data_IF_233110425931
#
_entry.id   IF_233110425931
#
_cell.length_a   1.000
_cell.length_b   1.000
_cell.length_c   1.000
_cell.angle_alpha   90.00
_cell.angle_beta   90.00
_cell.angle_gamma   90.00
#
_symmetry.space_group_name_H-M   'P 1'
#
loop_
_entity.id
_entity.type
_entity.pdbx_description
1 polymer ?
#
# COMPACT_ATOMS: atom_id res chain seq x y z
N UNK A 1 -8.28 -11.29 -9.11
CA UNK A 1 -7.37 -12.35 -8.96
C UNK A 1 -6.06 -11.78 -10.30
N UNK A 2 -4.92 -11.98 -9.21
CA UNK A 2 -3.68 -11.64 -9.87
C UNK A 2 -2.84 -12.88 -9.36
N UNK A 3 -1.91 -13.30 -10.52
CA UNK A 3 -1.14 -14.44 -10.74
C UNK A 3 0.16 -14.57 -10.80
N UNK A 4 1.41 -14.79 -10.02
CA UNK A 4 2.72 -14.76 -10.15
C UNK A 4 3.06 -16.22 -10.87
N UNK A 5 3.31 -16.69 -11.60
CA UNK A 5 3.87 -17.89 -12.29
C UNK A 5 5.17 -18.03 -12.69
N UNK A 6 5.90 -18.89 -11.50
CA UNK A 6 7.55 -19.14 -11.68
C UNK A 6 8.41 -17.85 -11.95
N UNK A 7 7.93 -16.50 -11.57
CA UNK A 7 8.60 -15.52 -11.56
C UNK A 7 10.03 -15.55 -11.00
N UNK A 8 10.86 -15.17 -12.02
CA UNK A 8 12.21 -14.67 -11.67
C UNK A 8 12.49 -13.39 -11.56
N UNK A 9 13.51 -12.83 -10.97
CA UNK A 9 13.97 -11.31 -10.90
C UNK A 9 15.50 -11.30 -10.53
N UNK A 10 16.23 -11.04 -11.03
CA UNK A 10 17.46 -10.58 -10.51
C UNK A 10 18.04 -8.92 -11.12
N UNK A 11 18.88 -8.47 -10.21
CA UNK A 11 19.45 -6.66 -10.05
C UNK A 11 20.85 -6.96 -10.19
N UNK A 12 21.70 -7.31 -10.86
CA UNK A 12 23.03 -7.20 -11.43
C UNK A 12 23.08 -8.71 -11.24
N UNK A 13 23.84 -9.26 -10.15
CA UNK A 13 24.54 -10.79 -9.85
C UNK A 13 23.52 -11.17 -8.94
N UNK A 14 22.11 -10.19 -8.35
CA UNK A 14 21.85 -10.98 -7.24
C UNK A 14 20.38 -10.93 -7.71
N UNK A 15 19.82 -12.50 -7.77
CA UNK A 15 18.77 -13.17 -8.01
C UNK A 15 17.85 -12.44 -6.43
N UNK A 16 16.98 -11.95 -6.77
CA UNK A 16 16.52 -11.38 -5.67
C UNK A 16 14.49 -12.28 -5.46
N UNK A 17 14.26 -12.49 -6.99
CA UNK A 17 13.24 -13.49 -6.67
C UNK A 17 13.76 -14.99 -7.74
N UNK A 18 12.72 -16.15 -7.08
CA UNK A 18 13.51 -17.52 -8.12
C UNK A 18 12.47 -18.29 -8.03
N UNK A 19 11.51 -18.63 -9.03
CA UNK A 19 10.53 -19.07 -9.81
C UNK A 19 9.53 -19.00 -8.92
N UNK A 20 9.44 -17.74 -8.22
CA UNK A 20 8.08 -17.44 -7.19
C UNK A 20 7.09 -17.45 -7.82
N UNK A 21 5.85 -18.44 -7.27
CA UNK A 21 4.54 -18.46 -7.71
C UNK A 21 3.75 -18.26 -6.64
N UNK A 22 2.58 -17.48 -7.20
CA UNK A 22 1.75 -16.81 -5.93
C UNK A 22 0.20 -16.41 -6.44
N UNK A 23 -0.67 -16.51 -5.79
CA UNK A 23 -2.16 -16.02 -6.62
C UNK A 23 -2.92 -15.17 -5.11
N UNK A 24 -3.37 -14.16 -5.95
CA UNK A 24 -3.53 -13.17 -4.96
C UNK A 24 -4.88 -12.97 -5.81
N UNK A 25 -6.61 -13.87 -4.61
CA UNK A 25 -7.36 -13.97 -5.63
C UNK A 25 -8.35 -13.02 -4.97
N UNK A 26 -8.88 -12.75 -3.97
CA UNK A 26 -9.72 -12.07 -3.31
C UNK A 26 -9.81 -12.06 -0.86
N UNK A 27 -9.59 -10.79 -1.20
CA UNK A 27 -9.32 -10.94 0.40
C UNK A 27 -8.37 -9.82 0.80
N UNK A 28 -7.38 -10.08 2.17
CA UNK A 28 -6.41 -9.46 2.26
C UNK A 28 -5.16 -9.84 2.50
N UNK A 29 -4.43 -10.08 2.16
CA UNK A 29 -2.73 -10.36 2.08
C UNK A 29 -1.62 -9.47 2.70
N UNK A 30 -0.71 -10.42 3.49
CA UNK A 30 0.48 -9.96 3.96
C UNK A 30 1.52 -10.54 3.12
N UNK A 31 2.35 -9.83 2.53
CA UNK A 31 3.16 -10.61 1.53
C UNK A 31 4.46 -10.77 2.82
N UNK A 32 4.73 -11.54 3.24
CA UNK A 32 5.68 -12.36 4.15
C UNK A 32 7.42 -12.16 4.05
N UNK A 33 8.45 -11.81 4.39
CA UNK A 33 9.82 -11.84 4.55
C UNK A 33 10.82 -11.41 5.01
N UNK A 34 11.82 -11.13 5.10
CA UNK A 34 13.08 -10.88 5.80
C UNK A 34 12.86 -9.36 4.81
N UNK A 35 13.84 -8.25 5.40
CA UNK A 35 14.02 -7.45 4.84
C UNK A 35 14.99 -7.16 3.80
N UNK A 36 15.24 -6.81 2.36
CA UNK A 36 15.56 -7.22 1.07
C UNK A 36 15.40 -8.53 0.86
N UNK A 37 14.72 -9.14 0.77
CA UNK A 37 14.30 -10.75 0.54
C UNK A 37 13.54 -10.18 -1.03
N UNK A 38 12.97 -9.12 -1.26
CA UNK A 38 12.30 -8.68 -2.81
C UNK A 38 10.53 -8.69 -2.26
N UNK A 39 10.25 -8.12 -1.20
CA UNK A 39 9.01 -7.64 -1.11
C UNK A 39 8.62 -6.58 -1.97
N UNK A 40 9.00 -5.24 -2.26
CA UNK A 40 8.62 -4.49 -3.20
C UNK A 40 9.11 -4.75 -4.13
N UNK A 41 9.81 -5.49 -4.71
CA UNK A 41 9.84 -6.23 -6.08
C UNK A 41 8.98 -6.90 -6.30
N UNK A 42 8.36 -8.01 -5.47
CA UNK A 42 7.05 -9.02 -6.22
C UNK A 42 5.96 -7.84 -6.06
N UNK A 43 5.76 -6.76 -5.31
CA UNK A 43 4.80 -5.66 -5.68
C UNK A 43 4.88 -4.88 -6.87
N UNK A 44 6.61 -4.41 -7.13
CA UNK A 44 6.57 -3.52 -8.69
C UNK A 44 6.56 -4.44 -9.41
N UNK A 45 6.68 -5.94 -10.06
CA UNK A 45 6.35 -6.72 -10.48
C UNK A 45 4.65 -6.93 -10.61
N UNK A 46 3.90 -7.02 -10.01
CA UNK A 46 2.45 -6.97 -9.80
C UNK A 46 2.00 -6.15 -10.95
N UNK A 47 2.23 -4.16 -9.97
CA UNK A 47 1.82 -3.31 -10.51
C UNK A 47 2.36 -3.06 -11.78
N UNK A 48 3.77 -4.03 -12.87
CA UNK A 48 4.07 -3.90 -14.16
C UNK A 48 5.03 -2.36 -14.02
N UNK A 49 5.79 -2.29 -12.89
CA UNK A 49 6.60 -0.98 -13.19
C UNK A 49 8.04 -1.67 -13.44
N UNK A 50 8.12 -3.16 -13.04
CA UNK A 50 9.56 -3.61 -14.22
C UNK A 50 8.51 -5.37 -14.50
N UNK A 51 9.82 -5.67 -15.21
CA UNK A 51 9.34 -6.36 -15.82
C UNK A 51 9.78 -7.94 -15.41
N UNK A 52 9.34 -8.97 -15.35
CA UNK A 52 10.24 -10.73 -14.91
C UNK A 52 11.14 -10.99 -15.64
N UNK A 53 12.26 -11.55 -15.41
CA UNK A 53 13.75 -11.60 -16.18
C UNK A 53 12.97 -13.42 -16.36
N UNK A 54 12.00 -14.04 -15.59
CA UNK A 54 11.13 -15.53 -16.11
C UNK A 54 10.12 -15.51 -15.61
N UNK A 55 8.79 -16.51 -16.28
CA UNK A 55 7.87 -16.23 -15.85
C UNK A 55 6.67 -15.24 -15.66
N UNK A 56 5.76 -15.11 -15.38
CA UNK A 56 4.97 -14.27 -15.90
C UNK A 56 3.97 -13.67 -14.88
N UNK A 57 3.37 -12.41 -14.76
CA UNK A 57 2.37 -11.80 -13.95
C UNK A 57 1.45 -11.98 -14.55
N UNK A 58 -0.15 -11.89 -14.38
CA UNK A 58 -1.02 -12.79 -15.09
C UNK A 58 -2.80 -11.42 -14.10
N UNK A 59 -2.59 -11.09 -14.60
CA UNK A 59 -3.62 -10.29 -14.04
C UNK A 59 -4.93 -9.63 -15.04
N UNK A 60 -6.48 -9.47 -14.71
CA UNK A 60 -7.13 -9.00 -15.59
C UNK A 60 -7.39 -7.54 -16.06
N UNK A 61 -7.54 -7.67 -17.03
CA UNK A 61 -7.37 -6.31 -17.98
C UNK A 61 -8.28 -5.03 -17.15
N UNK A 62 -7.44 -4.19 -17.26
CA UNK A 62 -7.98 -2.88 -16.86
C UNK A 62 -8.20 -2.80 -15.58
N UNK A 63 -7.30 -3.66 -14.43
CA UNK A 63 -7.29 -3.96 -13.28
C UNK A 63 -6.75 -2.36 -12.68
N UNK A 64 -7.59 -1.72 -11.76
CA UNK A 64 -7.32 -0.80 -11.44
C UNK A 64 -6.28 -0.20 -10.12
N UNK A 65 -5.27 -0.12 -9.60
CA UNK A 65 -4.49 -0.52 -8.39
C UNK A 65 -4.54 1.24 -7.71
N UNK A 66 -4.89 1.08 -6.09
CA UNK A 66 -4.36 2.08 -5.51
C UNK A 66 -2.91 1.62 -4.40
N UNK A 67 -1.99 2.66 -4.36
CA UNK A 67 -0.69 2.41 -4.30
C UNK A 67 -0.17 3.16 -3.14
N UNK A 68 -0.01 2.93 -1.52
CA UNK A 68 1.09 3.20 -1.14
C UNK A 68 2.51 2.65 -1.05
N UNK A 69 3.60 3.29 -1.53
CA UNK A 69 5.09 3.04 -2.02
C UNK A 69 5.51 3.38 -0.56
N UNK A 70 6.51 2.75 -0.13
CA UNK A 70 7.71 2.89 0.73
C UNK A 70 7.78 4.60 1.06
N UNK A 71 8.28 5.00 -0.15
CA UNK A 71 8.37 6.20 -0.36
C UNK A 71 6.73 6.97 -0.34
N UNK A 72 6.39 8.25 0.60
CA UNK A 72 4.97 8.87 1.06
C UNK A 72 4.89 9.51 -0.19
N UNK A 73 5.99 9.68 -1.19
CA UNK A 73 5.34 10.64 -2.79
C UNK A 73 3.97 11.17 -2.30
N UNK A 74 4.37 12.66 -1.37
CA UNK A 74 3.31 13.47 -1.70
C UNK A 74 3.65 14.36 -2.02
N UNK A 75 2.74 15.53 -2.07
CA UNK A 75 3.05 17.22 -3.24
C UNK A 75 3.15 17.46 -1.87
N UNK A 76 4.28 17.82 -1.12
CA UNK A 76 4.69 18.29 0.53
C UNK A 76 4.84 20.02 0.25
N UNK A 77 4.28 20.53 -0.89
CA UNK A 77 4.04 22.22 -0.87
C UNK A 77 2.55 22.71 -0.29
N UNK A 78 1.72 21.15 -1.27
CA UNK A 78 -0.10 21.44 -1.05
C UNK A 78 -0.56 20.95 0.41
N UNK A 79 -1.53 21.46 0.43
CA UNK A 79 -2.39 20.85 1.24
C UNK A 79 -2.79 19.24 1.71
N UNK A 80 -3.19 18.89 3.19
CA UNK A 80 -3.58 17.53 2.73
C UNK A 80 -4.83 16.73 1.99
N UNK A 81 -5.59 17.66 2.05
CA UNK A 81 -7.02 18.04 1.14
C UNK A 81 -6.62 17.98 -0.30
N UNK A 82 -5.65 18.70 -0.91
CA UNK A 82 -5.13 18.79 -2.40
C UNK A 82 -4.18 16.96 -2.56
N UNK A 83 -3.65 16.73 -1.38
CA UNK A 83 -3.03 15.48 -1.79
C UNK A 83 -3.77 14.43 -1.86
N UNK A 84 -4.71 14.54 -1.35
CA UNK A 84 -6.12 13.62 -1.40
C UNK A 84 -7.15 13.57 -2.53
N UNK A 85 -7.35 15.13 -3.20
CA UNK A 85 -8.35 15.40 -4.09
C UNK A 85 -7.64 14.97 -5.03
N UNK A 86 -6.29 15.73 -5.61
CA UNK A 86 -5.52 15.55 -6.93
C UNK A 86 -5.05 14.63 -7.68
N UNK A 87 -6.08 13.07 -6.91
CA UNK A 87 -5.52 11.93 -7.02
C UNK A 87 -6.72 11.11 -7.40
N UNK A 88 -7.68 11.96 -6.97
CA UNK A 88 -9.19 11.03 -6.75
C UNK A 88 -10.41 11.76 -6.93
N UNK A 89 -10.65 11.72 -8.21
CA UNK A 89 -11.66 12.66 -9.06
C UNK A 89 -13.32 12.10 -8.49
N UNK A 90 -13.34 10.89 -7.70
CA UNK A 90 -14.45 10.66 -7.14
C UNK A 90 -14.69 10.85 -5.69
N UNK A 91 -14.04 11.59 -5.06
CA UNK A 91 -13.86 11.67 -3.69
C UNK A 91 -14.24 13.22 -3.20
N UNK A 92 -14.88 13.35 -2.26
CA UNK A 92 -15.92 14.46 -1.89
C UNK A 92 -15.12 15.47 -0.87
N UNK A 93 -14.70 16.58 -0.67
CA UNK A 93 -13.78 17.42 -0.01
C UNK A 93 -14.21 17.01 1.64
N UNK A 94 -15.47 17.05 1.64
CA UNK A 94 -16.19 16.30 3.08
C UNK A 94 -15.70 14.54 3.33
N UNK A 95 -16.24 14.32 2.60
CA UNK A 95 -15.20 13.01 2.40
C UNK A 95 -13.69 12.61 3.26
N UNK A 96 -13.10 13.41 2.03
CA UNK A 96 -11.89 13.59 2.08
C UNK A 96 -11.14 14.22 3.71
N UNK A 97 -11.73 15.47 4.23
CA UNK A 97 -11.84 15.76 5.60
C UNK A 97 -12.09 14.56 6.47
N UNK A 98 -13.34 14.27 6.09
CA UNK A 98 -13.60 13.00 7.05
C UNK A 98 -12.58 12.24 7.33
N UNK A 99 -12.15 11.58 6.17
CA UNK A 99 -10.97 10.08 6.75
C UNK A 99 -9.47 11.03 7.44
N UNK A 100 -9.39 12.13 6.55
CA UNK A 100 -8.03 12.59 7.34
C UNK A 100 -8.33 12.91 9.14
N UNK A 101 -9.20 12.93 9.52
CA UNK A 101 -10.33 13.32 10.93
C UNK A 101 -9.75 12.17 12.09
N UNK A 102 -9.98 11.07 10.80
CA UNK A 102 -10.23 9.41 11.38
C UNK A 102 -8.10 9.07 11.90
N UNK A 103 -7.38 9.85 10.85
CA UNK A 103 -5.85 9.31 11.35
C UNK A 103 -4.80 10.16 11.59
N UNK A 104 -5.41 11.72 11.61
CA UNK A 104 -4.56 12.55 11.81
C UNK A 104 -4.98 14.02 12.88
N UNK A 105 -4.51 14.59 13.20
CA UNK A 105 -4.96 15.47 14.41
C UNK A 105 -5.64 16.62 13.84
N UNK A 106 -6.61 17.25 14.12
CA UNK A 106 -7.53 18.07 13.80
C UNK A 106 -6.48 19.40 13.46
N UNK A 107 -5.75 19.88 14.44
CA UNK A 107 -4.81 20.68 14.14
C UNK A 107 -3.88 20.98 13.45
N UNK A 108 -3.78 19.68 12.43
CA UNK A 108 -2.75 19.33 11.17
C UNK A 108 -3.52 19.68 9.79
N UNK A 109 -4.86 19.58 10.07
CA UNK A 109 -5.46 19.88 8.53
C UNK A 109 -5.14 21.32 7.59
N UNK A 110 -4.46 22.63 8.68
CA UNK A 110 -4.40 23.72 8.13
C UNK A 110 -2.87 23.67 7.26
N UNK A 111 -2.02 22.59 7.64
CA UNK A 111 -0.87 22.60 7.55
C UNK A 111 -0.48 21.86 6.27
N UNK A 112 0.62 21.77 5.22
CA UNK A 112 0.73 21.56 4.41
C UNK A 112 1.34 20.19 5.19
N UNK A 113 1.69 19.07 3.70
CA UNK A 113 1.89 17.85 4.03
C UNK A 113 3.92 17.99 4.33
N UNK A 114 4.63 18.72 3.72
CA UNK A 114 5.66 18.38 3.81
C UNK A 114 6.00 19.31 5.78
N UNK A 115 5.03 19.66 6.13
CA UNK A 115 5.12 19.97 7.69
C UNK A 115 4.87 19.32 8.72
N UNK A 116 4.47 18.02 8.41
CA UNK A 116 3.94 16.76 8.60
C UNK A 116 4.87 15.88 9.06
N UNK A 117 4.61 15.49 10.68
CA UNK A 117 5.53 14.20 11.18
C UNK A 117 6.06 13.30 10.06
N UNK A 118 7.34 12.23 10.00
CA UNK A 118 7.24 11.08 9.53
C UNK A 118 5.90 10.21 9.26
N UNK A 119 5.50 10.03 10.66
CA UNK A 119 4.27 9.70 10.68
C UNK A 119 2.91 10.00 10.49
N UNK A 120 2.48 10.92 10.77
CA UNK A 120 1.86 11.76 9.93
C UNK A 120 1.62 11.84 8.42
N UNK A 121 2.98 11.88 7.75
CA UNK A 121 2.86 11.72 6.30
C UNK A 121 2.35 10.12 5.81
N UNK A 122 2.72 9.45 6.25
CA UNK A 122 2.81 7.90 6.25
C UNK A 122 1.02 7.67 6.49
N UNK A 123 0.60 8.05 7.27
CA UNK A 123 -0.89 8.35 7.63
C UNK A 123 -1.89 8.50 6.29
N UNK A 124 -1.50 10.12 5.77
CA UNK A 124 -1.96 11.06 4.40
C UNK A 124 -1.86 9.70 3.56
N UNK A 125 -0.50 9.41 3.13
CA UNK A 125 -0.47 8.53 2.42
C UNK A 125 -1.58 7.44 1.99
N UNK A 126 -1.45 6.52 3.62
CA UNK A 126 -2.57 5.54 3.53
C UNK A 126 -4.23 5.76 3.00
N UNK A 127 -4.44 7.04 3.87
CA UNK A 127 -5.20 7.46 3.49
C UNK A 127 -5.60 7.94 1.79
N UNK A 128 -4.56 8.83 1.22
CA UNK A 128 -5.15 8.67 -0.16
C UNK A 128 -5.23 7.37 -1.22
N UNK A 129 -4.59 6.48 -0.24
CA UNK A 129 -4.37 5.46 -1.54
C UNK A 129 -5.78 4.06 -1.01
N UNK A 130 -6.66 4.52 0.43
CA UNK A 130 -7.65 3.74 0.76
C UNK A 130 -8.83 4.84 -0.32
N UNK A 131 -8.75 5.78 -0.15
CA UNK A 131 -10.23 6.56 -0.76
C UNK A 131 -9.71 6.55 -3.03
N UNK A 132 -8.76 6.09 -2.81
CA UNK A 132 -8.60 5.72 -4.60
C UNK A 132 -9.77 4.82 -5.24
N UNK A 133 -10.84 5.10 -6.02
CA UNK A 133 -11.39 3.82 -7.12
C UNK A 133 -10.64 2.70 -7.50
N UNK A 134 -10.42 1.52 -7.10
CA UNK A 134 -9.51 0.71 -7.28
C UNK A 134 -10.02 -0.35 -7.09
N UNK A 135 -9.32 -1.84 -8.01
CA UNK A 135 -9.77 -3.49 -7.62
C UNK A 135 -8.80 -3.65 -6.55
N UNK A 136 -7.55 -3.18 -6.55
CA UNK A 136 -6.58 -3.74 -5.66
C UNK A 136 -5.78 -2.54 -4.77
N UNK A 137 -5.81 -3.09 -3.95
CA UNK A 137 -4.99 -1.61 -3.28
C UNK A 137 -3.28 -2.35 -2.38
N UNK A 138 -2.20 -1.66 -2.97
CA UNK A 138 -0.85 -2.50 -2.49
C UNK A 138 -0.43 -1.26 -1.77
N UNK A 139 0.05 -1.50 -0.21
CA UNK A 139 0.34 -0.77 0.68
C UNK A 139 1.99 -1.47 0.99
N UNK A 140 2.95 -0.38 0.88
CA UNK A 140 4.34 -1.12 0.86
C UNK A 140 5.03 -0.41 2.59
N UNK A 141 4.53 -1.44 3.29
CA UNK A 141 5.31 -0.89 4.97
C UNK A 141 4.63 0.30 5.20
N UNK A 142 3.24 0.19 5.13
CA UNK A 142 2.16 1.08 5.81
C UNK A 142 2.11 1.78 7.37
N UNK A 143 2.62 1.07 7.55
CA UNK A 143 3.20 1.17 9.64
C UNK A 143 4.49 1.51 9.79
N UNK A 144 5.35 2.11 8.91
CA UNK A 144 6.52 2.12 9.33
C UNK A 144 6.40 3.86 9.88
N UNK A 145 6.80 3.75 11.35
CA UNK A 145 7.34 4.95 11.77
C UNK A 145 5.77 5.34 12.70
N UNK A 146 5.10 4.09 13.13
CA UNK A 146 4.11 4.24 14.08
C UNK A 146 4.26 4.06 15.21
N UNK A 147 3.74 4.69 15.67
CA UNK A 147 3.65 4.20 17.21
C UNK A 147 2.52 3.22 16.78
N UNK A 148 2.31 2.73 18.46
CA UNK A 148 1.21 1.02 18.84
C UNK A 148 -0.36 1.89 18.46
N UNK A 149 -0.43 3.00 19.14
CA UNK A 149 -1.82 3.61 18.90
C UNK A 149 -2.28 4.19 17.18
N UNK A 150 -1.25 4.71 17.00
CA UNK A 150 -1.30 5.29 15.87
C UNK A 150 -1.47 4.35 14.72
N UNK A 151 -0.63 2.84 14.51
CA UNK A 151 -0.84 1.52 14.15
C UNK A 151 -2.29 1.06 13.99
N UNK A 152 -2.81 1.16 15.49
CA UNK A 152 -4.45 0.27 15.78
C UNK A 152 -5.08 0.85 14.40
N UNK A 153 -5.40 2.15 15.22
CA UNK A 153 -5.97 3.31 14.03
C UNK A 153 -5.65 3.29 12.75
N UNK A 154 -5.05 2.98 12.35
CA UNK A 154 -4.37 2.71 10.70
C UNK A 154 -5.01 1.68 10.13
N UNK A 155 -4.75 0.43 11.05
CA UNK A 155 -4.93 -1.12 10.80
C UNK A 155 -6.76 -0.70 10.75
N UNK A 156 -7.20 -0.56 11.50
CA UNK A 156 -9.21 -0.28 11.78
C UNK A 156 -9.12 0.43 10.34
N UNK A 157 -8.09 1.89 10.01
CA UNK A 157 -8.87 2.42 9.03
C UNK A 157 -9.02 1.59 7.89
N UNK A 158 -7.59 1.12 7.60
CA UNK A 158 -7.93 0.31 6.16
C UNK A 158 -9.24 -0.65 5.90
N UNK A 159 -9.13 -1.62 7.57
CA UNK A 159 -10.12 -2.36 7.22
C UNK A 159 -11.58 -1.95 7.10
N UNK A 160 -11.82 -0.55 7.45
CA UNK A 160 -13.46 -0.28 7.16
C UNK A 160 -13.54 0.62 5.39
N UNK A 161 -12.10 0.67 5.06
CA UNK A 161 -12.03 1.40 3.90
C UNK A 161 -12.03 0.63 2.28
N UNK A 162 -12.24 -0.67 3.03
CA UNK A 162 -11.46 -1.72 2.41
C UNK A 162 -12.36 -1.80 1.31
N UNK A 163 -13.61 -1.96 1.48
CA UNK A 163 -14.72 -2.14 0.48
C UNK A 163 -14.96 -3.04 0.16
N UNK A 164 -14.44 -4.44 0.09
CA UNK A 164 -14.26 -5.83 -0.35
C UNK A 164 -13.37 -5.66 -1.67
N UNK A 165 -12.30 -4.70 -1.62
CA UNK A 165 -11.51 -4.50 -2.25
C UNK A 165 -10.18 -5.83 -2.20
N UNK A 166 -9.52 -6.15 -3.01
CA UNK A 166 -8.45 -6.77 -2.88
C UNK A 166 -6.91 -5.60 -1.87
N UNK A 167 -6.38 -6.88 -1.07
CA UNK A 167 -5.58 -5.97 -0.31
C UNK A 167 -4.02 -6.57 0.14
N UNK A 168 -3.22 -6.22 -0.86
CA UNK A 168 -1.39 -6.75 -0.55
C UNK A 168 -1.23 -5.61 0.29
N UNK A 169 -0.44 -5.95 1.08
CA UNK A 169 0.37 -5.15 2.00
C UNK A 169 1.22 -5.80 2.51
N UNK A 170 2.50 -5.06 2.68
CA UNK A 170 3.96 -5.52 3.50
C UNK A 170 3.81 -5.26 4.58
N UNK A 171 4.43 -5.91 5.53
CA UNK A 171 4.58 -5.33 6.94
C UNK A 171 6.19 -6.04 8.04
N UNK A 172 6.76 -5.51 8.74
CA UNK A 172 7.93 -6.40 9.40
C UNK A 172 7.22 -6.81 10.98
N UNK A 173 6.24 -5.85 11.01
CA UNK A 173 5.24 -6.47 12.34
C UNK A 173 3.97 -6.90 12.17
N UNK A 174 3.29 -7.83 12.60
CA UNK A 174 1.84 -8.95 12.04
C UNK A 174 1.21 -8.32 13.04
N UNK A 175 1.25 -7.88 14.09
CA UNK A 175 0.79 -7.48 15.36
C UNK A 175 -0.53 -6.86 14.39
N UNK A 176 -1.87 -7.10 14.93
CA UNK A 176 -2.97 -6.82 14.26
C UNK A 176 -3.44 -7.18 12.54
N UNK A 177 -2.97 -8.13 12.23
CA UNK A 177 -2.75 -8.20 10.81
C UNK A 177 -2.73 -10.04 10.60
N UNK A 178 -3.36 -10.96 12.38
CA UNK A 178 -3.42 -11.72 12.41
C UNK A 178 -4.61 -12.87 11.30
N UNK A 179 -6.02 -11.93 11.27
CA UNK A 179 -6.73 -12.68 10.04
C UNK A 179 -6.32 -12.94 8.82
N UNK A 180 -4.86 -12.43 8.26
CA UNK A 180 -4.55 -11.79 6.73
C UNK A 180 -3.75 -13.55 6.27
N UNK A 181 -4.66 -13.54 5.21
CA UNK A 181 -3.52 -14.98 4.46
C UNK A 181 -2.47 -14.57 4.00
N UNK A 182 -1.24 -15.22 4.47
CA UNK A 182 -0.13 -15.07 4.26
C UNK A 182 0.58 -15.56 3.47
N UNK A 183 1.82 -14.87 2.64
CA UNK A 183 2.24 -15.26 1.77
C UNK A 183 3.64 -15.32 1.56
N UNK A 184 4.66 -16.19 1.71
CA UNK A 184 6.22 -15.97 2.25
C UNK A 184 6.59 -15.90 0.98
N UNK A 185 7.99 -14.78 0.95
CA UNK A 185 8.95 -14.74 -0.09
C UNK A 185 9.93 -15.36 0.74
N UNK A 186 11.04 -16.53 0.39
CA UNK A 186 12.02 -17.40 0.90
C UNK A 186 13.33 -16.81 0.08
#
# INVERSE_FOLDING_TARGET
>A
MIELKNVSKSFDDKKVLDSFSAVFDSGEYLLKGPSGIGKTTCLRLILGLIEPDEGEVILASGTRFAVCFQEDRLFEKESLLTNILAVNDNVSEEDAEKALLELLPADSLDKKAGELSGGMKRRLAVIRAMLHDSDCVILDEPFTGLDDEARTKTITFIKEHLNGRLLILTSHDERGLEDFSVISID
#
